data_IF_122372425404
#
_entry.id   IF_122372425404
#
_cell.length_a   1.000
_cell.length_b   1.000
_cell.length_c   1.000
_cell.angle_alpha   90.00
_cell.angle_beta   90.00
_cell.angle_gamma   90.00
#
_symmetry.space_group_name_H-M   'P 1'
#
loop_
_entity.id
_entity.type
_entity.pdbx_description
1 polymer ?
#
# COMPACT_ATOMS: atom_id res chain seq x y z
N UNK A 1 7.24 -21.36 -9.42
CA UNK A 1 6.77 -21.69 -10.63
C UNK A 1 7.79 -23.50 -11.45
N UNK A 2 6.84 -23.96 -11.94
CA UNK A 2 7.45 -25.14 -12.59
C UNK A 2 8.14 -24.81 -13.83
N UNK A 3 9.66 -25.65 -13.90
CA UNK A 3 10.54 -25.51 -15.20
C UNK A 3 9.89 -26.51 -15.94
N UNK A 4 10.48 -26.05 -17.25
CA UNK A 4 10.16 -26.88 -18.68
C UNK A 4 10.72 -28.83 -18.15
N UNK A 5 11.11 -28.69 -17.31
CA UNK A 5 11.05 -30.18 -16.82
C UNK A 5 10.70 -30.49 -15.54
N UNK A 6 9.31 -29.59 -14.88
CA UNK A 6 8.23 -30.13 -14.02
C UNK A 6 8.81 -29.55 -12.22
N UNK A 7 9.97 -29.23 -12.64
CA UNK A 7 10.52 -28.77 -10.83
C UNK A 7 10.30 -27.29 -10.72
N UNK A 8 9.94 -27.44 -9.11
CA UNK A 8 9.84 -26.00 -8.71
C UNK A 8 11.09 -25.47 -8.86
N UNK A 9 11.10 -23.94 -9.82
CA UNK A 9 11.99 -23.06 -9.71
C UNK A 9 10.94 -21.60 -8.91
N UNK A 10 12.50 -21.22 -8.18
CA UNK A 10 11.92 -19.89 -7.81
C UNK A 10 12.09 -18.97 -9.15
N UNK A 11 11.10 -17.80 -8.99
CA UNK A 11 11.28 -16.72 -9.90
C UNK A 11 12.89 -16.45 -9.40
N UNK A 12 13.81 -15.46 -10.06
CA UNK A 12 14.49 -15.09 -9.10
C UNK A 12 14.40 -13.53 -8.23
N UNK A 13 14.53 -13.75 -7.25
CA UNK A 13 14.06 -12.38 -6.60
C UNK A 13 14.88 -10.81 -7.07
N UNK A 14 14.16 -9.98 -7.40
CA UNK A 14 14.52 -8.62 -7.89
C UNK A 14 15.35 -8.28 -6.45
N UNK A 15 16.10 -7.54 -7.02
CA UNK A 15 16.84 -6.57 -6.63
C UNK A 15 17.19 -5.55 -6.45
N UNK A 16 16.50 -4.53 -5.35
CA UNK A 16 16.62 -2.82 -5.90
C UNK A 16 17.99 -2.51 -6.52
N UNK A 17 19.19 -2.96 -6.36
CA UNK A 17 20.49 -2.05 -6.76
C UNK A 17 19.59 -2.06 -8.70
N UNK A 18 19.62 -3.58 -9.14
CA UNK A 18 19.42 -4.24 -10.01
C UNK A 18 18.07 -3.08 -10.95
N UNK A 19 16.82 -2.99 -9.79
CA UNK A 19 15.51 -1.73 -10.54
C UNK A 19 16.10 -0.91 -10.54
N UNK A 20 16.95 -0.19 -9.85
CA UNK A 20 17.93 1.43 -10.27
C UNK A 20 18.71 1.15 -11.16
N UNK A 21 19.55 0.07 -11.86
CA UNK A 21 20.15 -0.11 -12.64
C UNK A 21 19.41 0.23 -14.00
N UNK A 22 18.51 -0.60 -14.04
CA UNK A 22 17.21 -0.74 -14.80
C UNK A 22 16.67 0.44 -15.29
N UNK A 23 16.50 1.47 -13.85
CA UNK A 23 15.74 2.75 -14.54
C UNK A 23 16.99 3.81 -15.20
N UNK A 24 18.00 3.49 -14.40
CA UNK A 24 19.35 4.33 -15.49
C UNK A 24 19.64 4.06 -16.89
N UNK A 25 19.38 2.71 -17.12
CA UNK A 25 19.64 1.74 -18.59
C UNK A 25 18.16 2.60 -19.56
N UNK A 26 16.98 2.07 -18.88
CA UNK A 26 15.71 3.18 -19.52
C UNK A 26 16.03 4.65 -19.98
N UNK A 27 16.49 5.43 -19.02
CA UNK A 27 16.38 6.54 -19.26
C UNK A 27 18.22 7.11 -20.46
N UNK A 28 18.65 5.81 -20.08
CA UNK A 28 20.02 6.57 -21.43
C UNK A 28 19.48 5.93 -22.72
N UNK A 29 18.61 4.50 -22.57
CA UNK A 29 17.67 4.13 -23.53
C UNK A 29 16.74 5.26 -24.19
N UNK A 30 15.89 5.83 -23.29
CA UNK A 30 15.61 7.53 -24.10
C UNK A 30 16.04 8.05 -25.02
N UNK A 31 17.33 8.33 -23.98
CA UNK A 31 18.14 9.26 -25.41
C UNK A 31 18.31 9.28 -26.83
N UNK A 32 18.36 7.47 -27.19
CA UNK A 32 18.91 6.63 -28.34
C UNK A 32 17.70 6.54 -29.31
N UNK A 33 16.50 5.33 -28.98
CA UNK A 33 15.42 5.64 -29.71
C UNK A 33 14.61 6.57 -29.88
N UNK A 34 13.80 6.88 -31.22
CA UNK A 34 12.87 8.15 -31.55
C UNK A 34 11.73 7.92 -31.22
N UNK A 35 11.07 7.07 -31.08
CA UNK A 35 10.15 6.54 -30.02
C UNK A 35 9.81 6.18 -28.18
N UNK A 36 8.22 6.68 -28.39
CA UNK A 36 7.82 6.43 -26.95
C UNK A 36 7.58 5.25 -27.07
N UNK A 37 6.97 4.07 -28.08
CA UNK A 37 6.54 3.08 -28.43
C UNK A 37 8.25 2.11 -27.98
N UNK A 38 9.07 2.36 -28.35
CA UNK A 38 10.42 1.64 -27.86
C UNK A 38 10.52 1.12 -26.45
N UNK A 39 10.83 2.80 -25.96
CA UNK A 39 10.96 2.54 -24.40
C UNK A 39 9.95 1.87 -23.68
N UNK A 40 8.43 2.34 -24.18
CA UNK A 40 7.74 1.67 -23.18
C UNK A 40 7.70 -0.06 -23.51
N UNK A 41 8.42 -0.78 -24.63
CA UNK A 41 8.61 -2.16 -24.40
C UNK A 41 9.89 -2.63 -23.54
N UNK A 42 10.88 -1.66 -23.83
CA UNK A 42 11.98 -2.11 -23.01
C UNK A 42 11.84 -1.62 -21.12
N UNK A 43 10.78 -0.84 -20.81
CA UNK A 43 10.56 -0.74 -19.58
C UNK A 43 9.26 -1.57 -19.17
N UNK A 44 8.77 -2.63 -20.13
CA UNK A 44 7.73 -4.16 -19.48
C UNK A 44 8.86 -5.05 -19.81
N UNK A 45 9.41 -5.23 -20.79
CA UNK A 45 10.48 -6.12 -20.80
C UNK A 45 11.39 -6.36 -19.36
N UNK A 46 12.11 -4.97 -18.42
CA UNK A 46 12.62 -4.65 -17.54
C UNK A 46 11.91 -5.09 -16.21
N UNK A 47 10.36 -5.05 -16.45
CA UNK A 47 9.47 -5.54 -15.34
C UNK A 47 9.41 -3.36 -14.54
N UNK A 48 10.26 -2.49 -14.89
CA UNK A 48 10.42 -1.15 -14.23
C UNK A 48 8.89 -0.66 -13.90
N UNK A 49 8.76 0.15 -12.75
CA UNK A 49 7.77 0.71 -12.30
C UNK A 49 7.93 1.92 -12.45
N UNK A 50 8.84 2.55 -12.93
CA UNK A 50 9.32 4.27 -12.25
C UNK A 50 8.42 5.15 -12.88
N UNK A 51 7.11 5.92 -12.29
CA UNK A 51 5.95 6.61 -12.62
C UNK A 51 6.93 8.17 -13.08
N UNK A 52 8.08 8.00 -12.33
CA UNK A 52 8.55 9.71 -12.21
C UNK A 52 9.80 10.18 -13.37
N UNK A 53 10.47 9.02 -13.42
CA UNK A 53 11.18 8.89 -14.55
C UNK A 53 10.30 8.90 -16.04
N UNK A 54 9.55 7.81 -15.90
CA UNK A 54 8.51 7.90 -16.79
C UNK A 54 7.69 9.33 -17.52
N UNK A 55 7.42 9.64 -16.84
CA UNK A 55 6.37 11.36 -16.86
C UNK A 55 7.47 11.89 -17.24
N UNK A 56 8.74 12.22 -17.21
CA UNK A 56 9.64 13.00 -17.32
C UNK A 56 10.03 12.80 -19.13
N UNK A 57 10.38 11.21 -18.94
CA UNK A 57 10.55 10.56 -20.55
C UNK A 57 9.25 10.92 -21.45
N UNK A 58 7.94 11.27 -21.24
CA UNK A 58 6.68 11.07 -22.08
C UNK A 58 6.63 12.67 -21.94
N UNK A 59 7.09 13.71 -21.12
CA UNK A 59 6.88 15.17 -21.18
C UNK A 59 7.83 15.93 -22.37
N UNK A 60 9.21 14.78 -22.64
CA UNK A 60 10.47 15.30 -23.43
C UNK A 60 9.84 14.67 -24.78
N UNK A 61 9.42 13.41 -24.82
CA UNK A 61 9.04 13.43 -26.22
C UNK A 61 7.86 14.42 -26.69
N UNK A 62 6.58 14.61 -25.80
CA UNK A 62 5.81 15.18 -26.47
C UNK A 62 6.13 16.43 -26.95
N UNK A 63 7.23 17.21 -26.20
CA UNK A 63 7.77 18.52 -26.50
C UNK A 63 8.73 18.11 -27.89
N UNK A 64 9.70 17.23 -28.40
CA UNK A 64 10.12 17.11 -29.18
C UNK A 64 9.48 16.97 -30.35
N UNK A 65 8.05 16.44 -30.15
CA UNK A 65 7.15 16.00 -31.18
C UNK A 65 6.48 17.65 -31.80
N UNK A 66 6.56 18.52 -31.11
CA UNK A 66 6.46 19.74 -31.55
C UNK A 66 7.55 20.43 -32.43
N UNK A 67 7.99 20.29 -32.55
CA UNK A 67 9.50 20.46 -33.56
C UNK A 67 9.53 22.19 -33.05
N UNK A 68 9.28 22.71 -33.94
CA UNK A 68 9.60 24.58 -34.41
C UNK A 68 8.48 25.18 -33.40
N UNK A 69 6.98 24.22 -33.33
CA UNK A 69 6.09 24.84 -32.33
C UNK A 69 6.25 25.05 -30.96
N UNK A 70 7.55 24.52 -29.92
CA UNK A 70 7.70 24.38 -29.30
C UNK A 70 7.75 25.97 -28.32
N UNK A 71 7.66 25.73 -27.06
CA UNK A 71 7.56 27.10 -26.52
C UNK A 71 8.78 27.50 -25.98
N UNK A 72 9.44 28.82 -26.09
CA UNK A 72 10.57 28.86 -25.41
C UNK A 72 11.02 27.96 -23.79
N UNK A 73 9.98 28.41 -22.71
CA UNK A 73 9.62 27.47 -21.33
C UNK A 73 9.82 25.95 -21.61
N UNK A 74 9.20 25.21 -23.01
CA UNK A 74 9.42 23.82 -23.09
C UNK A 74 10.55 23.76 -23.77
N UNK A 75 11.29 24.54 -24.38
CA UNK A 75 12.69 24.41 -24.85
C UNK A 75 13.51 24.24 -23.91
N UNK A 76 13.56 25.13 -22.99
CA UNK A 76 14.00 25.71 -22.20
C UNK A 76 13.87 24.27 -20.93
N UNK A 77 13.34 23.57 -20.83
CA UNK A 77 12.84 21.95 -20.01
C UNK A 77 13.33 21.23 -20.85
N UNK A 78 13.58 21.04 -22.06
CA UNK A 78 14.50 19.81 -22.57
C UNK A 78 15.88 20.03 -22.31
N UNK A 79 16.03 21.43 -22.53
CA UNK A 79 18.04 21.80 -22.40
C UNK A 79 18.05 21.62 -20.66
N UNK A 80 17.36 21.93 -19.27
CA UNK A 80 17.69 21.74 -18.11
C UNK A 80 17.88 19.93 -18.18
N UNK A 81 16.98 19.39 -18.43
CA UNK A 81 16.94 18.06 -18.76
C UNK A 81 18.50 17.85 -18.94
N UNK A 82 19.12 17.92 -20.07
CA UNK A 82 20.71 17.57 -20.79
C UNK A 82 21.53 17.55 -19.55
N UNK A 83 21.06 18.95 -19.14
CA UNK A 83 22.36 19.78 -18.19
C UNK A 83 22.24 18.93 -16.68
N UNK A 84 20.87 18.50 -16.78
CA UNK A 84 21.22 18.05 -15.20
C UNK A 84 21.55 16.42 -15.50
N UNK A 85 21.49 15.55 -16.32
CA UNK A 85 22.26 14.22 -16.66
C UNK A 85 23.65 14.74 -16.90
N UNK A 86 23.98 15.62 -17.24
CA UNK A 86 26.01 15.87 -17.75
C UNK A 86 26.65 16.28 -16.46
N UNK A 87 25.21 17.04 -15.01
CA UNK A 87 26.05 17.48 -13.83
C UNK A 87 25.59 16.94 -12.65
N UNK A 88 24.58 16.55 -12.62
CA UNK A 88 23.48 16.07 -11.50
C UNK A 88 22.22 15.25 -11.69
N UNK A 89 22.48 14.20 -12.23
CA UNK A 89 21.90 13.15 -12.74
C UNK A 89 20.65 12.70 -12.00
N UNK A 90 21.57 12.42 -10.28
CA UNK A 90 20.63 11.72 -9.36
C UNK A 90 19.17 12.48 -9.18
N UNK A 91 19.43 13.75 -9.99
CA UNK A 91 17.92 14.74 -9.55
C UNK A 91 17.35 14.29 -10.25
N UNK A 92 17.11 13.58 -11.40
CA UNK A 92 16.62 12.82 -12.63
C UNK A 92 15.70 11.86 -11.88
N UNK A 93 15.84 10.83 -11.22
CA UNK A 93 15.62 9.79 -10.37
C UNK A 93 14.84 10.28 -9.35
N UNK A 94 14.34 8.83 -8.74
CA UNK A 94 13.23 9.02 -6.96
C UNK A 94 14.74 8.99 -6.00
N UNK A 95 14.38 10.46 -5.24
CA UNK A 95 15.31 10.35 -4.41
C UNK A 95 15.45 9.26 -2.97
N UNK A 96 14.45 8.18 -3.28
CA UNK A 96 14.72 6.70 -2.39
C UNK A 96 16.02 5.85 -2.99
N UNK A 97 16.56 6.52 -4.40
CA UNK A 97 17.56 5.72 -4.75
C UNK A 97 18.92 6.11 -4.04
N UNK A 98 18.59 7.55 -3.06
CA UNK A 98 19.99 7.30 -2.65
C UNK A 98 19.55 7.21 -0.86
N UNK A 99 18.47 6.76 -0.46
CA UNK A 99 18.13 6.53 0.59
C UNK A 99 18.81 5.08 1.53
N UNK A 100 19.73 5.05 2.24
CA UNK A 100 20.51 4.13 2.97
C UNK A 100 19.57 3.41 4.19
N UNK A 101 19.41 2.28 3.58
CA UNK A 101 18.73 1.39 4.13
C UNK A 101 17.55 0.83 3.86
N UNK A 102 17.20 1.77 2.57
CA UNK A 102 15.95 1.52 1.75
C UNK A 102 16.20 0.43 0.71
N UNK A 103 15.06 -0.32 0.60
CA UNK A 103 15.25 -1.69 -0.44
C UNK A 103 13.58 -1.53 -1.03
N UNK A 104 13.62 -0.92 -2.48
CA UNK A 104 12.19 -0.74 -2.98
C UNK A 104 11.69 -2.50 -3.28
N UNK A 105 12.23 -2.74 -3.39
CA UNK A 105 11.97 -4.76 -3.68
C UNK A 105 10.91 -5.35 -2.24
N UNK A 106 11.83 -5.16 -1.09
CA UNK A 106 11.39 -5.77 -0.05
C UNK A 106 10.46 -4.37 1.17
N UNK A 107 11.25 -3.46 0.77
CA UNK A 107 10.06 -1.99 1.43
C UNK A 107 8.55 -1.76 0.88
N UNK A 108 8.33 -2.84 0.14
CA UNK A 108 7.04 -2.28 -0.48
C UNK A 108 5.99 -3.56 -0.32
N UNK A 109 5.07 -3.53 1.40
CA UNK A 109 4.88 -4.57 1.71
C UNK A 109 3.40 -4.88 0.98
N UNK A 110 2.46 -5.87 1.00
CA UNK A 110 1.73 -6.29 0.46
C UNK A 110 0.46 -5.71 1.34
N UNK A 111 -0.04 -5.09 0.68
CA UNK A 111 -0.96 -3.71 1.14
C UNK A 111 -2.49 -4.55 1.10
N UNK A 112 -2.86 -5.23 2.21
CA UNK A 112 -4.03 -6.03 2.53
C UNK A 112 -5.77 -5.77 2.46
N UNK A 113 -5.65 -4.50 2.34
CA UNK A 113 -7.18 -3.82 1.81
C UNK A 113 -6.99 -4.09 0.23
N UNK A 114 -5.99 -3.61 -0.28
CA UNK A 114 -6.23 -3.67 -1.77
C UNK A 114 -6.23 -5.26 -2.43
N UNK A 115 -5.16 -6.07 -2.06
CA UNK A 115 -4.78 -7.27 -1.86
C UNK A 115 -5.63 -8.29 -1.74
N UNK A 116 -6.11 -8.36 -0.61
CA UNK A 116 -7.45 -9.50 0.24
C UNK A 116 -8.26 -8.95 -0.29
N UNK A 117 -8.75 -7.83 0.74
CA UNK A 117 -10.58 -7.25 0.35
C UNK A 117 -10.90 -6.99 -1.01
N UNK A 118 -10.23 -5.67 -1.11
CA UNK A 118 -10.55 -5.15 -2.65
C UNK A 118 -9.97 -5.88 -4.13
N UNK A 119 -8.96 -7.45 -3.43
CA UNK A 119 -8.36 -8.16 -4.64
C UNK A 119 -8.97 -9.25 -4.38
N UNK A 120 -9.11 -9.67 -3.66
CA UNK A 120 -9.23 -11.69 -4.07
C UNK A 120 -10.57 -12.21 -3.69
N UNK A 121 -11.02 -11.20 -2.52
CA UNK A 121 -12.05 -11.15 -1.70
C UNK A 121 -13.23 -10.74 -2.76
N UNK A 122 -12.91 -9.58 -3.20
CA UNK A 122 -13.97 -9.06 -4.27
C UNK A 122 -13.88 -9.63 -5.64
N UNK A 123 -12.92 -10.48 -5.92
CA UNK A 123 -12.76 -11.54 -7.18
C UNK A 123 -14.45 -12.12 -7.21
N UNK A 124 -13.44 -12.94 -5.92
CA UNK A 124 -14.31 -14.21 -5.61
C UNK A 124 -15.60 -14.26 -5.66
N UNK A 125 -15.93 -13.13 -4.47
CA UNK A 125 -17.66 -12.61 -4.72
C UNK A 125 -17.88 -11.96 -5.94
N UNK A 126 -17.41 -11.72 -6.53
CA UNK A 126 -18.22 -11.34 -8.13
C UNK A 126 -18.51 -11.79 -8.96
N UNK A 127 -17.01 -13.08 -9.20
CA UNK A 127 -16.87 -14.24 -9.93
C UNK A 127 -18.50 -15.11 -9.27
N UNK A 128 -18.65 -15.18 -8.16
CA UNK A 128 -19.65 -16.22 -7.63
C UNK A 128 -20.90 -15.42 -8.45
N UNK A 129 -21.07 -14.16 -8.01
CA UNK A 129 -22.40 -13.76 -7.72
C UNK A 129 -23.30 -12.93 -9.42
N UNK A 130 -22.16 -12.96 -10.17
CA UNK A 130 -22.08 -12.88 -11.45
C UNK A 130 -22.54 -14.10 -12.20
N UNK A 131 -22.31 -15.49 -11.43
CA UNK A 131 -22.72 -16.93 -12.49
C UNK A 131 -23.75 -17.18 -11.47
N UNK A 132 -24.66 -16.70 -10.78
CA UNK A 132 -25.73 -17.31 -10.29
C UNK A 132 -27.16 -16.33 -11.29
N UNK A 133 -27.83 -17.06 -11.88
CA UNK A 133 -29.32 -16.64 -12.28
C UNK A 133 -30.00 -15.61 -11.66
N UNK A 134 -30.38 -14.51 -12.58
CA UNK A 134 -31.57 -13.21 -11.91
C UNK A 134 -32.09 -13.56 -10.96
N UNK A 135 -33.42 -15.14 -11.31
CA UNK A 135 -34.39 -15.10 -10.47
C UNK A 135 -33.55 -15.53 -9.02
N UNK A 136 -32.55 -16.09 -8.81
CA UNK A 136 -32.16 -16.51 -7.67
C UNK A 136 -31.97 -14.96 -6.81
N UNK A 137 -31.73 -13.91 -7.39
CA UNK A 137 -30.78 -13.21 -6.50
C UNK A 137 -31.53 -12.64 -5.27
N UNK A 138 -33.39 -12.63 -5.69
CA UNK A 138 -34.33 -12.32 -4.63
C UNK A 138 -34.05 -13.28 -3.23
N UNK A 139 -33.74 -14.26 -3.72
CA UNK A 139 -33.09 -15.47 -2.08
C UNK A 139 -31.99 -15.20 -1.78
N UNK A 140 -31.29 -14.82 -2.41
CA UNK A 140 -29.99 -14.52 -1.73
C UNK A 140 -30.42 -13.08 -1.00
N UNK A 141 -30.98 -12.18 -1.28
CA UNK A 141 -31.24 -10.84 -0.48
C UNK A 141 -32.38 -11.76 0.14
N UNK A 142 -33.18 -12.09 0.81
CA UNK A 142 -33.77 -12.80 1.62
C UNK A 142 -33.09 -13.46 3.00
N UNK A 143 -31.83 -14.16 2.39
CA UNK A 143 -31.00 -15.14 3.31
C UNK A 143 -30.11 -13.69 4.23
N UNK A 144 -29.45 -12.92 2.79
CA UNK A 144 -28.85 -11.89 3.79
C UNK A 144 -29.29 -11.04 4.72
N UNK A 145 -31.11 -10.97 4.45
CA UNK A 145 -32.24 -10.47 5.11
C UNK A 145 -32.85 -11.35 6.59
N UNK A 146 -32.03 -12.43 6.65
CA UNK A 146 -32.37 -13.76 7.97
C UNK A 146 -31.00 -13.77 8.65
N UNK A 147 -30.06 -13.29 7.93
CA UNK A 147 -28.75 -13.67 8.50
C UNK A 147 -28.36 -13.12 9.89
N UNK A 148 -27.97 -14.02 10.91
CA UNK A 148 -27.96 -13.01 11.87
C UNK A 148 -26.69 -12.49 12.38
N UNK A 149 -26.83 -11.44 12.69
CA UNK A 149 -25.54 -10.60 12.82
C UNK A 149 -25.10 -10.21 14.21
N UNK A 150 -25.58 -11.05 14.82
CA UNK A 150 -25.10 -10.70 16.83
C UNK A 150 -23.43 -10.98 16.62
N UNK A 151 -23.18 -11.91 15.98
CA UNK A 151 -21.62 -12.11 16.24
C UNK A 151 -20.72 -11.74 14.90
N UNK A 152 -21.23 -10.76 14.33
CA UNK A 152 -20.47 -9.37 13.29
C UNK A 152 -20.55 -8.17 14.29
N UNK A 153 -19.02 -7.68 14.39
CA UNK A 153 -18.81 -6.38 14.68
C UNK A 153 -19.43 -5.16 13.50
N UNK A 154 -20.38 -5.23 13.54
CA UNK A 154 -21.39 -4.65 12.19
C UNK A 154 -22.65 -3.60 13.03
N UNK A 155 -23.32 -2.34 12.38
CA UNK A 155 -24.46 -1.97 12.85
C UNK A 155 -25.36 -1.87 12.55
N UNK A 156 -25.74 -3.17 10.90
CA UNK A 156 -26.62 -3.23 10.28
C UNK A 156 -26.02 -3.73 9.19
N UNK A 157 -26.81 -4.97 8.62
CA UNK A 157 -26.96 -5.46 7.47
C UNK A 157 -27.16 -4.82 5.79
N UNK A 158 -27.06 -4.42 5.15
CA UNK A 158 -27.27 -3.77 3.89
C UNK A 158 -28.27 -5.29 2.86
N UNK A 159 -28.83 -5.85 2.81
CA UNK A 159 -29.33 -7.13 1.69
C UNK A 159 -29.25 -6.50 0.59
N UNK A 160 -29.97 -5.88 0.31
CA UNK A 160 -30.54 -4.82 -0.37
C UNK A 160 -28.74 -4.47 -1.50
N UNK A 161 -28.10 -3.69 -0.88
CA UNK A 161 -27.00 -3.33 -1.55
C UNK A 161 -25.55 -4.58 -2.02
N UNK A 162 -26.12 -5.45 -0.69
CA UNK A 162 -24.59 -6.64 -0.64
C UNK A 162 -25.06 -7.60 -1.98
N UNK A 163 -26.45 -7.52 -2.24
CA UNK A 163 -26.98 -8.28 -3.51
C UNK A 163 -27.38 -7.86 -4.79
N UNK A 164 -26.87 -6.49 -4.69
CA UNK A 164 -27.43 -5.52 -6.07
C UNK A 164 -26.28 -4.89 -6.67
N UNK A 165 -25.43 -4.22 -5.48
CA UNK A 165 -23.96 -3.69 -6.33
C UNK A 165 -23.02 -4.53 -5.49
N UNK A 166 -22.78 -6.24 -5.29
CA UNK A 166 -22.08 -6.63 -5.28
C UNK A 166 -20.64 -6.22 -5.84
N UNK A 167 -20.14 -5.99 -6.81
CA UNK A 167 -19.50 -5.86 -7.26
C UNK A 167 -18.48 -3.84 -6.94
N UNK A 168 -19.39 -3.11 -6.64
CA UNK A 168 -18.97 -1.71 -6.06
C UNK A 168 -18.87 -1.79 -4.42
N UNK A 169 -18.78 -2.80 -3.85
CA UNK A 169 -18.72 -2.73 -2.19
C UNK A 169 -17.29 -2.01 -1.92
N UNK A 170 -16.95 -1.70 -0.58
CA UNK A 170 -16.05 -1.04 -0.12
C UNK A 170 -15.44 -2.29 1.16
N UNK A 171 -14.12 -1.68 0.94
CA UNK A 171 -13.55 -2.49 2.36
C UNK A 171 -14.33 -3.15 3.02
N UNK A 172 -15.03 -2.24 4.00
CA UNK A 172 -16.19 -2.93 5.26
C UNK A 172 -16.84 -4.05 4.58
N UNK A 173 -17.81 -3.75 3.61
CA UNK A 173 -18.60 -4.72 2.93
C UNK A 173 -18.26 -6.08 2.59
N UNK A 174 -17.35 -6.06 2.29
CA UNK A 174 -15.95 -7.11 1.60
C UNK A 174 -15.90 -8.20 2.77
N UNK A 175 -15.66 -7.40 4.12
CA UNK A 175 -15.55 -8.09 5.39
C UNK A 175 -16.75 -8.43 5.74
N UNK A 176 -17.87 -7.85 5.63
CA UNK A 176 -18.72 -8.51 5.81
C UNK A 176 -19.20 -9.77 5.42
N UNK A 177 -19.18 -9.56 3.85
CA UNK A 177 -19.39 -10.41 2.75
C UNK A 177 -18.46 -11.75 2.82
N UNK A 178 -17.50 -11.91 3.07
CA UNK A 178 -16.13 -12.35 3.73
C UNK A 178 -17.09 -13.56 5.11
N UNK A 179 -17.62 -13.08 6.25
CA UNK A 179 -17.81 -13.63 7.18
C UNK A 179 -19.25 -14.11 6.75
N UNK A 180 -20.37 -13.72 5.63
CA UNK A 180 -21.59 -14.01 5.83
C UNK A 180 -21.91 -15.05 4.04
N UNK A 181 -21.03 -14.97 3.63
CA UNK A 181 -21.18 -15.55 2.40
C UNK A 181 -20.94 -17.07 2.61
N UNK A 182 -20.15 -17.54 3.22
CA UNK A 182 -20.35 -19.31 3.28
C UNK A 182 -21.55 -19.70 3.82
N UNK A 183 -22.61 -18.49 4.45
CA UNK A 183 -23.79 -19.05 4.89
C UNK A 183 -25.25 -18.86 4.04
N UNK A 184 -25.10 -17.69 3.46
CA UNK A 184 -26.05 -16.95 2.65
C UNK A 184 -25.98 -17.33 1.62
N UNK A 185 -24.86 -17.62 1.25
CA UNK A 185 -24.64 -18.41 -0.71
C UNK A 185 -24.28 -19.64 -0.98
N UNK A 186 -24.30 -20.71 0.79
CA UNK A 186 -24.10 -22.32 0.66
C UNK A 186 -24.84 -23.06 -0.31
N UNK A 187 -26.19 -22.71 -0.84
CA UNK A 187 -26.52 -23.87 -1.37
C UNK A 187 -26.74 -23.43 -2.77
N UNK A 188 -25.88 -22.65 -3.20
CA UNK A 188 -25.39 -22.01 -4.64
C UNK A 188 -24.02 -22.38 -5.04
N UNK A 189 -23.26 -22.91 -4.09
CA UNK A 189 -22.03 -23.42 -3.92
C UNK A 189 -21.81 -24.61 -4.39
N UNK A 190 -21.47 -25.29 -5.21
CA UNK A 190 -20.49 -26.35 -5.36
C UNK A 190 -19.49 -26.92 -4.40
N UNK A 191 -18.89 -28.28 -4.10
CA UNK A 191 -18.12 -29.10 -2.96
C UNK A 191 -16.97 -27.81 -3.26
N UNK A 192 -16.43 -27.82 -4.50
CA UNK A 192 -15.34 -26.91 -4.66
C UNK A 192 -15.35 -25.71 -4.39
N UNK A 193 -16.16 -25.29 -4.85
CA UNK A 193 -16.27 -23.77 -4.08
C UNK A 193 -16.27 -23.56 -2.81
N UNK A 194 -17.20 -24.49 -2.08
CA UNK A 194 -17.34 -23.98 -0.86
C UNK A 194 -15.69 -24.72 -0.06
N UNK A 195 -14.77 -25.96 -0.25
CA UNK A 195 -13.77 -25.71 -0.43
C UNK A 195 -12.91 -24.07 -0.46
N UNK A 196 -12.75 -24.02 -1.39
CA UNK A 196 -11.95 -22.74 -1.90
C UNK A 196 -12.46 -21.20 -0.61
N UNK A 197 -14.12 -21.05 -0.44
CA UNK A 197 -14.65 -20.13 0.12
C UNK A 197 -14.07 -21.06 1.94
N UNK A 198 -14.09 -21.55 2.40
CA UNK A 198 -13.76 -22.36 3.71
C UNK A 198 -11.84 -22.01 3.91
N UNK A 199 -10.83 -22.54 3.25
CA UNK A 199 -10.25 -21.94 2.65
C UNK A 199 -9.58 -20.56 3.34
N UNK A 200 -10.37 -19.86 2.35
CA UNK A 200 -10.11 -18.19 2.66
C UNK A 200 -10.60 -17.77 3.75
N UNK A 201 -11.54 -18.33 4.59
CA UNK A 201 -12.46 -18.02 5.98
C UNK A 201 -11.08 -18.33 6.68
N UNK A 202 -10.73 -19.40 6.61
CA UNK A 202 -9.38 -19.53 7.58
C UNK A 202 -8.37 -18.50 7.60
N UNK A 203 -8.11 -18.39 6.76
CA UNK A 203 -6.90 -17.77 5.89
C UNK A 203 -7.31 -16.10 6.59
N UNK A 204 -8.28 -16.02 6.90
CA UNK A 204 -8.57 -14.47 7.35
C UNK A 204 -8.83 -13.46 8.54
N UNK A 205 -8.98 -14.33 9.27
CA UNK A 205 -8.33 -14.42 11.06
C UNK A 205 -6.74 -14.19 10.93
N UNK A 206 -5.58 -14.79 10.33
CA UNK A 206 -4.69 -14.53 10.05
C UNK A 206 -4.26 -13.52 9.35
N UNK A 207 -4.61 -13.16 8.48
CA UNK A 207 -4.61 -11.56 7.76
C UNK A 207 -4.84 -10.53 8.78
N UNK A 208 -5.83 -10.47 9.59
CA UNK A 208 -6.88 -9.46 10.20
C UNK A 208 -6.00 -9.29 12.12
N UNK A 209 -4.96 -9.84 12.19
CA UNK A 209 -4.19 -10.53 13.82
C UNK A 209 -3.82 -9.57 13.80
N UNK A 210 -4.56 -8.76 14.76
CA UNK A 210 -3.73 -7.10 15.39
C UNK A 210 -2.01 -7.64 16.26
N UNK A 211 -1.82 -8.73 17.06
CA UNK A 211 -0.97 -9.50 17.52
C UNK A 211 -0.73 -10.20 17.45
N UNK A 212 0.75 -10.84 17.36
CA UNK A 212 1.11 -11.92 17.04
C UNK A 212 2.18 -12.56 17.89
N UNK A 213 1.94 -13.52 18.85
CA UNK A 213 2.91 -13.66 19.93
C UNK A 213 3.86 -14.69 19.56
N UNK A 214 3.87 -16.49 18.65
CA UNK A 214 4.29 -16.68 18.13
C UNK A 214 5.19 -16.37 16.55
N UNK A 215 5.52 -15.80 16.14
CA UNK A 215 6.19 -15.49 14.66
C UNK A 215 6.55 -16.66 13.88
N UNK A 216 7.24 -17.67 14.62
CA UNK A 216 7.16 -18.89 14.11
C UNK A 216 6.20 -19.52 13.62
N UNK A 217 5.54 -19.93 14.73
CA UNK A 217 4.25 -20.83 14.42
C UNK A 217 3.31 -20.57 13.41
N UNK A 218 3.20 -19.24 13.57
CA UNK A 218 2.36 -18.29 12.62
C UNK A 218 3.06 -18.15 10.91
N UNK A 219 4.09 -18.06 10.82
CA UNK A 219 4.63 -17.72 9.60
C UNK A 219 4.17 -19.75 8.80
N UNK A 220 4.33 -20.52 10.07
CA UNK A 220 4.11 -21.95 9.14
C UNK A 220 2.86 -21.57 8.82
N UNK A 221 1.53 -21.25 9.95
CA UNK A 221 0.23 -21.72 9.76
C UNK A 221 -0.32 -20.77 8.10
N UNK A 222 0.08 -19.59 8.28
CA UNK A 222 -0.06 -18.60 7.27
C UNK A 222 0.46 -18.60 5.71
N UNK A 223 1.72 -20.08 5.69
CA UNK A 223 2.05 -19.95 4.63
C UNK A 223 1.12 -21.41 4.12
N UNK A 224 0.87 -22.64 5.26
CA UNK A 224 0.38 -23.44 4.93
C UNK A 224 -0.85 -22.46 4.37
N UNK A 225 -2.11 -22.05 5.07
CA UNK A 225 -3.36 -21.29 4.80
C UNK A 225 -3.43 -21.09 3.38
N UNK A 226 -2.45 -20.22 2.86
CA UNK A 226 -2.32 -19.32 1.39
C UNK A 226 -2.22 -20.76 0.59
N UNK A 227 -1.55 -21.54 0.52
CA UNK A 227 -1.06 -22.37 -0.22
C UNK A 227 -2.07 -23.43 -0.49
N UNK A 228 -3.24 -23.87 0.84
CA UNK A 228 -4.26 -24.78 0.50
C UNK A 228 -5.24 -23.60 -0.42
N UNK A 229 -5.20 -22.45 0.27
CA UNK A 229 -6.45 -21.54 -0.57
C UNK A 229 -6.30 -21.24 -1.91
N UNK A 230 -4.93 -21.21 -2.00
CA UNK A 230 -3.97 -21.05 -3.77
C UNK A 230 -4.33 -22.22 -4.57
N UNK A 231 -4.37 -24.00 -3.76
CA UNK A 231 -4.56 -24.96 -4.27
C UNK A 231 -5.84 -24.90 -4.82
N UNK A 232 -7.11 -24.73 -3.91
CA UNK A 232 -8.34 -25.21 -4.02
C UNK A 232 -8.77 -23.72 -5.10
N UNK A 233 -7.95 -22.42 -5.03
CA UNK A 233 -8.44 -21.51 -6.12
C UNK A 233 -7.99 -22.39 -7.09
N UNK A 234 -6.82 -22.38 -7.78
CA UNK A 234 -6.10 -22.70 -9.15
C UNK A 234 -7.05 -24.19 -9.72
N UNK A 235 -6.96 -25.28 -8.39
CA UNK A 235 -8.03 -26.42 -9.25
C UNK A 235 -9.31 -25.72 -9.61
N UNK A 236 -10.05 -24.53 -9.34
CA UNK A 236 -11.26 -24.26 -9.30
C UNK A 236 -11.36 -23.78 -10.86
N UNK A 237 -10.54 -23.08 -11.06
CA UNK A 237 -10.34 -22.48 -12.85
C UNK A 237 -8.96 -21.77 -12.36
N UNK A 238 -8.33 -22.27 -13.68
CA UNK A 238 -6.61 -21.69 -13.95
C UNK A 238 -6.44 -20.17 -14.06
N UNK A 239 -7.59 -19.57 -14.55
CA UNK A 239 -7.78 -18.19 -15.24
C UNK A 239 -7.35 -17.01 -13.92
N UNK A 240 -7.28 -17.44 -12.55
CA UNK A 240 -6.94 -17.15 -11.55
C UNK A 240 -5.26 -16.40 -11.09
N UNK A 241 -4.54 -17.61 -12.16
CA UNK A 241 -3.24 -16.92 -12.07
C UNK A 241 -2.98 -15.52 -13.34
N UNK A 242 -4.00 -14.50 -13.86
CA UNK A 242 -3.84 -13.71 -14.15
C UNK A 242 -4.20 -12.69 -13.38
N UNK A 243 -4.41 -12.69 -12.01
CA UNK A 243 -4.71 -11.80 -11.10
C UNK A 243 -3.63 -11.03 -10.21
N UNK A 244 -3.11 -10.24 -10.51
CA UNK A 244 -1.75 -10.37 -9.40
C UNK A 244 -1.51 -9.97 -8.19
N UNK A 245 -2.98 -10.06 -8.03
CA UNK A 245 -3.00 -9.36 -6.20
C UNK A 245 -3.26 -11.24 -5.66
N UNK A 246 -3.37 -12.32 -6.15
CA UNK A 246 -3.50 -13.37 -6.17
C UNK A 246 -1.66 -14.01 -5.41
N UNK A 247 -1.20 -13.93 -6.41
CA UNK A 247 0.69 -13.80 -6.51
C UNK A 247 0.87 -12.78 -5.00
N UNK A 248 0.54 -11.59 -5.16
CA UNK A 248 1.17 -10.75 -3.74
C UNK A 248 0.62 -11.95 -2.52
N UNK A 249 -0.56 -12.38 -2.84
CA UNK A 249 -0.31 -12.96 -1.13
C UNK A 249 0.59 -13.72 -0.77
N UNK A 250 0.98 -14.70 -1.81
CA UNK A 250 2.11 -15.17 -1.53
C UNK A 250 3.87 -14.40 -0.84
N UNK A 251 3.33 -13.20 -0.71
CA UNK A 251 4.30 -12.39 -0.30
C UNK A 251 3.91 -11.98 1.09
N UNK A 252 2.64 -12.64 1.79
CA UNK A 252 2.58 -11.64 2.70
C UNK A 252 3.01 -11.85 4.42
N UNK A 253 2.88 -13.39 4.14
CA UNK A 253 4.00 -13.99 4.94
C UNK A 253 5.73 -13.30 5.33
N UNK A 254 6.09 -12.96 4.27
CA UNK A 254 7.49 -12.07 4.35
C UNK A 254 7.14 -10.87 4.53
N UNK A 255 5.96 -10.01 4.39
CA UNK A 255 5.98 -8.73 4.57
C UNK A 255 5.80 -8.48 6.04
N UNK A 256 4.67 -9.66 6.93
CA UNK A 256 4.42 -10.06 8.04
C UNK A 256 6.01 -10.11 9.16
N UNK A 257 6.26 -10.47 8.44
CA UNK A 257 8.00 -10.87 9.23
C UNK A 257 8.91 -9.54 9.25
N UNK A 258 8.89 -8.92 8.49
CA UNK A 258 9.84 -7.62 8.49
C UNK A 258 8.85 -6.93 8.83
N UNK A 259 7.45 -6.48 9.01
CA UNK A 259 6.99 -5.29 9.16
C UNK A 259 6.08 -5.65 10.47
N UNK A 260 5.44 -6.59 10.62
CA UNK A 260 5.09 -7.01 12.29
C UNK A 260 3.80 -7.70 11.34
N UNK A 261 2.12 -7.57 12.12
CA UNK A 261 0.98 -7.40 12.10
C UNK A 261 0.49 -7.06 10.69
N UNK A 262 -0.07 -7.34 9.65
CA UNK A 262 0.00 -6.88 8.66
C UNK A 262 -1.41 -5.16 8.35
N UNK A 263 -2.16 -5.64 9.85
CA UNK A 263 -2.86 -3.91 10.03
C UNK A 263 -2.05 -3.00 10.59
N UNK A 264 0.02 -3.11 10.32
CA UNK A 264 0.57 -2.10 10.61
C UNK A 264 0.99 -1.36 9.41
N UNK A 265 0.87 -1.69 7.75
CA UNK A 265 0.91 -1.67 7.12
C UNK A 265 0.33 -1.39 5.78
N UNK A 266 -1.68 -1.81 6.62
CA UNK A 266 -2.32 -1.22 5.63
C UNK A 266 -2.60 -0.17 5.04
N UNK A 267 -3.05 0.77 4.62
CA UNK A 267 -3.27 1.56 3.69
C UNK A 267 -4.33 2.80 4.09
N UNK A 268 -5.30 2.10 4.86
CA UNK A 268 -6.52 2.23 5.08
C UNK A 268 -6.68 3.94 5.75
N UNK A 269 -5.85 3.48 7.02
CA UNK A 269 -5.23 4.90 7.60
C UNK A 269 -4.93 6.29 7.22
N UNK A 270 -4.39 6.10 5.68
CA UNK A 270 -3.91 6.48 4.84
C UNK A 270 -4.69 6.92 3.65
N UNK A 271 -5.84 6.29 3.52
CA UNK A 271 -6.43 7.04 1.75
C UNK A 271 -7.84 7.80 3.67
N UNK A 272 -7.75 7.57 4.49
CA UNK A 272 -9.02 8.07 5.28
C UNK A 272 -8.60 9.52 5.03
N UNK A 273 -7.09 9.90 5.28
CA UNK A 273 -6.98 11.44 4.42
C UNK A 273 -7.00 11.79 3.35
N UNK A 274 -7.88 11.53 2.76
CA UNK A 274 -8.13 11.62 1.30
C UNK A 274 -9.33 12.35 1.61
N UNK A 275 -10.06 12.35 2.52
CA UNK A 275 -11.40 12.64 2.93
C UNK A 275 -10.90 14.13 3.57
N UNK A 276 -9.57 14.37 4.10
CA UNK A 276 -9.66 15.55 4.88
C UNK A 276 -9.00 16.44 3.56
N UNK A 277 -8.06 15.51 2.72
CA UNK A 277 -7.91 16.87 1.85
C UNK A 277 -8.79 17.20 0.69
N UNK A 278 -10.15 16.53 0.20
CA UNK A 278 -11.09 16.87 -0.27
C UNK A 278 -12.16 18.20 0.58
N UNK A 279 -12.10 18.17 1.37
CA UNK A 279 -12.27 19.14 2.83
C UNK A 279 -11.26 20.27 2.94
N UNK A 280 -10.48 20.09 2.56
CA UNK A 280 -9.53 21.93 2.55
C UNK A 280 -9.59 22.01 1.26
N UNK A 281 -9.71 21.35 0.67
CA UNK A 281 -9.69 21.89 -1.34
C UNK A 281 -11.48 22.61 -1.30
N UNK A 282 -12.12 21.48 -0.97
CA UNK A 282 -13.97 22.34 -0.86
C UNK A 282 -14.07 23.79 -0.49
N UNK A 283 -13.23 24.05 0.97
CA UNK A 283 -13.00 25.19 1.36
C UNK A 283 -12.16 26.09 1.24
N UNK A 284 -11.47 25.81 0.53
CA UNK A 284 -10.19 26.61 -0.26
C UNK A 284 -10.79 27.81 -0.98
N UNK A 285 -9.74 28.98 -1.38
CA UNK A 285 -10.22 29.84 -2.23
C UNK A 285 -10.44 29.60 -3.87
N UNK A 286 -10.04 28.08 -3.95
CA UNK A 286 -10.08 27.46 -4.96
C UNK A 286 -9.40 27.90 -6.60
N UNK A 287 -8.43 29.19 -6.23
CA UNK A 287 -7.31 29.38 -7.20
C UNK A 287 -6.44 29.04 -7.56
N UNK A 288 -5.77 28.04 -6.04
CA UNK A 288 -4.86 27.26 -5.72
C UNK A 288 -4.97 25.93 -4.82
N UNK A 289 -5.92 25.02 -5.10
CA UNK A 289 -6.05 23.94 -3.53
C UNK A 289 -4.38 23.44 -3.40
N UNK A 290 -4.14 23.31 -4.32
CA UNK A 290 -2.41 22.27 -3.98
C UNK A 290 -1.64 22.99 -3.10
N UNK A 291 -1.36 24.62 -3.90
CA UNK A 291 -0.43 25.47 -2.79
C UNK A 291 -1.69 25.83 -1.62
N UNK A 292 -2.79 26.00 -1.35
CA UNK A 292 -3.38 26.35 -0.08
C UNK A 292 -3.11 24.98 0.85
N UNK A 293 -3.50 23.45 0.38
CA UNK A 293 -2.80 22.69 1.38
C UNK A 293 -1.72 22.36 1.51
N UNK A 294 -0.64 22.52 0.58
CA UNK A 294 0.41 22.66 0.88
C UNK A 294 0.75 23.34 1.99
N UNK A 295 0.52 24.65 1.84
CA UNK A 295 0.88 25.79 3.18
C UNK A 295 -0.07 25.55 4.44
N UNK A 296 -1.23 24.94 4.22
CA UNK A 296 -1.99 24.62 5.55
C UNK A 296 -0.89 23.09 6.67
N UNK A 297 -0.34 22.36 5.67
CA UNK A 297 0.46 21.04 6.29
C UNK A 297 1.62 21.73 6.91
N UNK A 298 2.54 22.86 6.22
CA UNK A 298 3.41 23.21 6.64
C UNK A 298 3.26 24.05 7.94
N UNK A 299 2.05 24.79 7.68
CA UNK A 299 1.67 25.77 8.88
C UNK A 299 1.59 24.49 10.22
N UNK A 300 0.39 23.34 9.75
CA UNK A 300 0.22 22.30 11.23
C UNK A 300 1.80 21.63 11.30
N UNK A 301 2.67 21.52 10.55
CA UNK A 301 4.11 20.62 11.22
C UNK A 301 4.56 21.87 11.64
N UNK A 302 4.80 23.21 11.16
CA UNK A 302 5.47 23.85 11.96
C UNK A 302 4.97 24.71 13.39
N UNK A 303 3.23 24.45 13.61
CA UNK A 303 2.81 24.56 14.56
C UNK A 303 3.02 23.44 15.92
N UNK A 304 3.09 22.07 15.25
CA UNK A 304 3.51 20.92 15.72
C UNK A 304 5.03 21.27 16.59
N UNK A 305 5.84 21.26 15.43
CA UNK A 305 7.22 21.55 15.82
C UNK A 305 7.71 22.89 16.99
N UNK A 306 6.82 23.35 17.01
CA UNK A 306 7.19 25.12 17.54
C UNK A 306 6.38 24.54 19.47
N UNK A 307 5.31 23.84 19.04
CA UNK A 307 4.78 23.33 20.65
C UNK A 307 5.14 22.09 21.48
N UNK A 308 5.83 21.56 20.65
CA UNK A 308 6.85 20.07 21.13
C UNK A 308 8.06 20.46 21.63
N UNK A 309 8.33 21.79 21.56
CA UNK A 309 9.63 22.24 21.76
C UNK A 309 10.91 22.55 21.01
N UNK A 310 10.84 22.09 19.39
CA UNK A 310 11.18 22.34 18.58
C UNK A 310 12.15 23.32 18.32
N UNK A 311 13.48 23.13 17.60
CA UNK A 311 14.30 24.47 17.86
C UNK A 311 14.33 24.92 16.47
N UNK A 312 14.41 26.21 16.08
CA UNK A 312 14.47 27.30 15.06
C UNK A 312 15.29 28.04 14.82
N UNK A 313 15.81 28.51 13.64
CA UNK A 313 17.13 29.43 13.26
C UNK A 313 16.14 30.90 13.75
N UNK A 314 17.06 31.48 14.71
CA UNK A 314 16.40 32.86 14.93
C UNK A 314 17.48 33.81 14.12
N UNK A 315 17.16 34.31 12.91
CA UNK A 315 18.23 35.37 12.32
C UNK A 315 18.35 36.76 12.79
N UNK A 316 17.31 37.39 13.94
CA UNK A 316 17.59 38.46 14.53
C UNK A 316 18.75 38.27 15.68
N UNK A 317 18.98 37.16 16.28
CA UNK A 317 19.73 36.55 18.05
C UNK A 317 20.75 35.90 16.69
N UNK A 318 20.41 35.76 15.79
CA UNK A 318 21.71 34.89 14.64
C UNK A 318 21.79 33.58 15.74
N UNK A 319 21.01 32.71 16.33
CA UNK A 319 20.93 31.73 17.17
C UNK A 319 19.73 30.86 17.07
N UNK A 320 19.59 29.28 17.24
CA UNK A 320 18.93 28.46 17.37
C UNK A 320 18.18 28.59 18.95
N UNK A 321 16.59 28.56 19.06
CA UNK A 321 15.88 28.86 19.77
C UNK A 321 15.14 28.03 19.48
N UNK A 322 14.00 27.69 20.79
CA UNK A 322 12.90 27.04 20.52
C UNK A 322 11.38 28.03 21.14
N UNK A 323 10.44 27.87 21.15
CA UNK A 323 9.25 28.31 21.96
C UNK A 323 9.52 28.58 23.22
N UNK A 324 8.95 29.91 23.90
CA UNK A 324 8.92 30.29 24.83
C UNK A 324 8.30 29.37 25.77
N UNK A 325 8.95 29.13 27.41
CA UNK A 325 8.05 28.46 28.47
C UNK A 325 6.16 27.99 28.29
N UNK A 326 6.25 29.75 28.19
CA UNK A 326 4.39 29.56 28.30
C UNK A 326 3.99 28.94 27.00
N UNK A 327 4.29 28.64 26.26
CA UNK A 327 3.81 28.02 24.88
C UNK A 327 4.24 26.22 25.32
N UNK A 328 5.28 26.12 25.63
CA UNK A 328 5.75 24.75 25.93
C UNK A 328 4.67 23.96 26.83
N UNK A 329 4.20 24.82 28.07
CA UNK A 329 3.50 24.70 29.10
C UNK A 329 1.78 24.26 28.33
N UNK A 330 1.49 25.18 27.00
CA UNK A 330 0.00 25.09 26.78
C UNK A 330 -0.23 23.60 26.10
N UNK A 331 1.18 23.40 25.61
CA UNK A 331 0.94 21.49 24.94
C UNK A 331 1.26 20.83 25.84
N UNK A 332 1.90 20.99 27.02
CA UNK A 332 1.94 19.85 27.79
C UNK A 332 0.94 19.81 29.45
N UNK A 333 0.57 20.70 29.16
CA UNK A 333 -0.59 20.87 30.11
C UNK A 333 -2.10 20.68 29.29
N UNK A 334 -2.38 20.44 28.27
CA UNK A 334 -3.30 20.68 27.44
C UNK A 334 -3.37 19.00 26.48
N UNK A 335 -3.63 17.91 26.98
CA UNK A 335 -4.43 16.93 26.82
C UNK A 335 -4.91 16.90 24.94
N UNK A 336 -5.85 17.86 25.16
CA UNK A 336 -7.01 17.88 23.84
C UNK A 336 -5.80 18.64 23.03
N UNK A 337 -4.78 19.33 23.41
CA UNK A 337 -3.92 20.07 21.93
C UNK A 337 -2.98 18.91 21.67
N UNK A 338 -2.62 18.28 22.93
CA UNK A 338 -1.55 16.74 22.24
C UNK A 338 -2.30 16.15 21.69
N UNK A 339 -3.42 15.58 21.84
CA UNK A 339 -4.34 14.93 21.21
C UNK A 339 -4.52 15.42 19.58
N UNK A 340 -5.02 16.51 19.04
CA UNK A 340 -4.92 17.06 17.97
C UNK A 340 -3.79 17.07 17.52
N UNK A 341 -2.38 17.01 17.72
CA UNK A 341 -1.49 17.16 17.22
C UNK A 341 -0.45 15.32 17.09
N UNK A 342 -2.06 14.70 17.71
CA UNK A 342 -1.26 13.16 17.59
C UNK A 342 -0.17 12.48 18.54
N UNK A 343 -0.72 13.60 19.65
CA UNK A 343 0.81 13.20 20.63
C UNK A 343 -0.15 12.50 21.87
N UNK A 344 0.08 11.21 22.29
CA UNK A 344 -0.65 10.78 23.48
C UNK A 344 0.14 10.24 24.59
N UNK A 345 0.54 11.29 25.42
CA UNK A 345 1.46 10.44 26.53
C UNK A 345 0.99 9.51 27.26
N UNK A 346 -0.10 9.02 27.52
CA UNK A 346 -0.08 8.17 28.15
C UNK A 346 0.09 6.55 27.37
N UNK A 347 0.00 6.35 26.65
CA UNK A 347 0.70 5.65 25.57
C UNK A 347 2.49 5.74 25.68
N UNK A 348 2.84 6.74 25.85
CA UNK A 348 4.53 6.70 26.30
C UNK A 348 4.99 6.35 27.62
N UNK A 349 3.96 6.48 28.64
CA UNK A 349 3.98 6.40 29.98
C UNK A 349 3.78 4.86 30.81
N UNK A 350 2.60 3.85 29.83
CA UNK A 350 2.42 2.75 29.86
C UNK A 350 2.56 2.28 28.26
N UNK A 351 3.67 1.89 28.16
CA UNK A 351 4.29 1.16 26.69
C UNK A 351 3.30 -0.01 26.80
N UNK A 352 1.93 -0.11 26.19
CA UNK A 352 1.31 -1.03 25.36
C UNK A 352 3.02 -2.09 25.37
N UNK A 353 1.88 -3.28 25.82
CA UNK A 353 3.87 -4.20 25.25
C UNK A 353 3.26 -4.85 24.09
N UNK A 354 3.62 -3.36 23.28
CA UNK A 354 4.18 -3.81 21.84
C UNK A 354 5.44 -3.85 22.33
N UNK A 355 6.02 -5.25 22.09
CA UNK A 355 6.91 -5.43 21.83
C UNK A 355 7.03 -5.29 19.90
N UNK A 356 7.50 -4.16 19.49
CA UNK A 356 7.45 -4.14 17.90
C UNK A 356 8.28 -5.86 17.93
N UNK A 357 7.61 -7.03 17.20
CA UNK A 357 8.72 -8.07 16.95
C UNK A 357 9.71 -7.91 15.51
N UNK A 358 10.38 -7.31 15.29
CA UNK A 358 11.41 -6.74 14.07
C UNK A 358 11.74 -8.02 14.25
N UNK A 359 11.70 -8.55 13.39
CA UNK A 359 12.60 -10.46 13.18
C UNK A 359 13.89 -9.94 12.64
N UNK A 360 14.66 -9.73 13.98
CA UNK A 360 16.03 -9.49 13.47
C UNK A 360 16.47 -10.51 15.16
N UNK A 361 16.56 -11.92 14.48
CA UNK A 361 16.99 -13.14 15.84
C UNK A 361 18.30 -12.00 16.58
N UNK A 362 18.30 -11.74 17.62
CA UNK A 362 19.06 -11.18 19.08
C UNK A 362 19.66 -12.76 19.66
N UNK A 363 20.67 -13.18 18.98
CA UNK A 363 21.08 -14.13 19.96
C UNK A 363 20.89 -13.70 20.93
N UNK A 364 21.49 -14.74 21.86
CA UNK A 364 21.81 -13.94 23.75
C UNK A 364 22.90 -13.84 24.11
N UNK A 365 24.05 -13.03 23.06
CA UNK A 365 25.13 -12.98 23.63
C UNK A 365 25.08 -11.52 23.20
N UNK A 366 25.31 -10.60 23.21
CA UNK A 366 25.32 -9.46 23.10
C UNK A 366 26.40 -8.91 22.11
N UNK A 367 27.00 -9.52 21.20
CA UNK A 367 27.83 -8.77 20.87
C UNK A 367 27.25 -8.56 18.79
N UNK A 368 27.04 -7.12 18.41
CA UNK A 368 27.05 -6.39 17.45
C UNK A 368 28.29 -7.40 16.47
N UNK A 369 27.54 -8.37 15.09
CA UNK A 369 28.42 -8.63 14.33
C UNK A 369 28.60 -7.32 12.86
N UNK A 370 29.79 -6.67 13.29
CA UNK A 370 30.25 -6.08 11.86
C UNK A 370 30.20 -6.37 10.78
N UNK A 371 29.14 -6.55 9.87
CA UNK A 371 28.63 -6.69 8.83
C UNK A 371 29.19 -5.37 7.87
N UNK A 372 30.18 -4.61 7.45
CA UNK A 372 30.66 -4.44 6.00
C UNK A 372 30.31 -4.40 4.90
N UNK A 373 29.52 -4.43 4.27
CA UNK A 373 29.45 -4.64 2.61
C UNK A 373 28.96 -3.03 2.12
#
# INVERSE_FOLDING_TARGET
MLDSSGLWINNPKRSWAKIIENCYHIWHKSEKPRTKTAVGKEITKLGVRDVLNTSIIDRRYEILAKKDTATAEEVQFVQGLKNLDQGGKEALFSPFFQLKGFDGCADTPVEVLHVFLLGIVKYMLRSFMKSLLAGVLPEVMARYKSFDTKGLNVPSLRPYYLTKHYSNLIGKDFKVALQAAPFVLFEYMSEDKRLVWSALCQLAPLVFQTHIAEMDAYQISLRQLVRFFIYHLIKSTAQWVNKPKIHMLLHLADSILRFGPAALFATEKFESYNGVLRKSSIHSNRQSPGKDIGISFANFRNLRHLVSGGYFFNCIANAYQTASAKVLELFANSPSVQKSMGYNAENLDNPIPFKPTVGGATNSQGQTRDHSF
#
